data_IF_139343740560
#
_entry.id   IF_139343740560
#
_cell.length_a   1.000
_cell.length_b   1.000
_cell.length_c   1.000
_cell.angle_alpha   90.00
_cell.angle_beta   90.00
_cell.angle_gamma   90.00
#
_symmetry.space_group_name_H-M   'P 1'
#
loop_
_entity.id
_entity.type
_entity.pdbx_description
1 polymer ?
#
# COMPACT_ATOMS: atom_id res chain seq x y z
N UNK A 1 -9.44 -4.40 2.69
CA UNK A 1 -9.90 -3.91 3.99
C UNK A 1 -9.32 -4.98 5.13
N UNK A 2 -9.01 -6.31 4.87
CA UNK A 2 -8.27 -7.62 5.60
C UNK A 2 -7.80 -7.00 6.59
N UNK A 3 -6.57 -6.29 6.47
CA UNK A 3 -5.36 -5.62 7.44
C UNK A 3 -5.54 -5.06 8.25
N UNK A 4 -7.47 -4.56 8.16
CA UNK A 4 -7.47 -3.15 9.10
C UNK A 4 -6.99 -1.92 9.04
N UNK A 5 -6.65 -1.48 8.02
CA UNK A 5 -6.42 -0.09 7.09
C UNK A 5 -7.03 0.85 6.50
N UNK A 6 -7.50 2.11 6.94
CA UNK A 6 -8.38 3.21 6.20
C UNK A 6 -7.77 4.22 5.65
N UNK A 7 -8.44 4.78 5.14
CA UNK A 7 -7.81 6.13 4.24
C UNK A 7 -6.94 7.19 4.64
N UNK A 8 -6.69 6.77 6.18
CA UNK A 8 -5.55 7.54 6.51
C UNK A 8 -4.54 7.35 7.02
N UNK A 9 -4.64 5.92 7.49
CA UNK A 9 -3.67 4.74 8.11
C UNK A 9 -2.73 4.39 6.56
N UNK A 10 -3.40 3.53 5.38
CA UNK A 10 -2.94 2.92 4.70
C UNK A 10 -1.60 3.85 3.75
N UNK A 11 -2.13 4.98 3.43
CA UNK A 11 -1.04 5.81 2.86
C UNK A 11 0.03 6.23 3.52
N UNK A 12 -0.22 6.44 5.51
CA UNK A 12 1.01 6.44 5.52
C UNK A 12 1.88 5.30 6.06
N UNK A 13 1.22 3.94 6.38
CA UNK A 13 2.03 2.63 6.17
C UNK A 13 2.63 2.68 5.14
N UNK A 14 2.38 2.60 4.32
CA UNK A 14 2.73 1.87 2.63
C UNK A 14 4.10 3.19 2.60
N UNK A 15 3.96 4.72 2.55
CA UNK A 15 4.95 5.30 2.37
C UNK A 15 6.02 5.65 3.90
N UNK A 16 5.44 5.08 4.78
CA UNK A 16 6.54 5.21 6.03
C UNK A 16 7.27 3.82 6.33
N UNK A 17 6.22 3.07 6.11
CA UNK A 17 6.98 1.43 6.58
C UNK A 17 7.19 0.18 5.52
N UNK A 18 6.35 0.67 4.56
CA UNK A 18 6.89 -0.45 3.58
C UNK A 18 7.33 0.74 2.49
N UNK A 19 7.74 2.04 3.05
CA UNK A 19 8.61 3.06 1.61
C UNK A 19 8.41 2.94 0.23
N UNK A 20 7.07 2.64 0.26
CA UNK A 20 6.13 2.49 -1.30
C UNK A 20 5.22 3.32 -1.38
N UNK A 21 5.40 5.02 -2.78
CA UNK A 21 4.31 5.85 -2.34
C UNK A 21 3.89 4.97 -3.63
N UNK A 22 1.99 5.10 -3.10
CA UNK A 22 0.40 4.81 -4.15
C UNK A 22 -0.07 5.77 -4.23
N UNK A 23 -1.27 5.68 -5.18
CA UNK A 23 -1.95 6.67 -5.01
C UNK A 23 -3.08 6.26 -3.93
N UNK A 24 -4.45 6.94 -3.06
CA UNK A 24 -5.17 6.90 -2.31
C UNK A 24 -5.86 6.46 -2.83
N UNK A 25 -6.81 5.57 -2.12
CA UNK A 25 -8.22 5.23 -2.90
C UNK A 25 -9.37 6.02 -2.85
N UNK A 26 -8.65 6.99 -1.65
CA UNK A 26 -9.93 8.54 -1.56
C UNK A 26 -9.54 9.62 -2.45
N UNK A 27 -8.73 9.18 -3.50
CA UNK A 27 -8.46 10.09 -4.89
C UNK A 27 -9.45 9.91 -5.71
N UNK A 28 -9.96 8.53 -5.46
CA UNK A 28 -11.15 8.03 -6.70
C UNK A 28 -12.82 7.99 -6.22
N UNK A 29 -12.70 8.67 -4.61
CA UNK A 29 -13.82 8.67 -4.27
C UNK A 29 -13.96 8.11 -2.72
N UNK A 30 -15.14 7.91 -1.58
CA UNK A 30 -15.15 6.81 -0.68
C UNK A 30 -15.21 5.58 -0.44
N UNK A 31 -15.52 5.42 -1.88
CA UNK A 31 -15.30 3.82 -1.89
C UNK A 31 -14.08 3.04 -2.20
N UNK A 32 -13.22 4.14 -2.14
CA UNK A 32 -11.75 3.85 -2.13
C UNK A 32 -11.49 3.98 -0.76
N UNK A 33 -12.00 3.97 0.20
CA UNK A 33 -11.40 3.63 1.81
C UNK A 33 -10.99 2.40 2.02
N UNK A 34 -9.70 2.79 2.43
CA UNK A 34 -9.06 1.69 2.90
C UNK A 34 -7.93 0.97 1.46
N UNK A 35 -8.22 1.76 0.47
CA UNK A 35 -7.81 0.85 -0.46
C UNK A 35 -6.24 2.06 -1.11
N UNK A 36 -5.72 1.19 -2.09
CA UNK A 36 -4.38 1.98 -2.77
C UNK A 36 -4.22 1.61 -4.64
N UNK A 37 -3.98 2.16 -4.79
CA UNK A 37 -3.83 2.04 -6.43
C UNK A 37 -2.24 2.14 -6.89
N UNK A 38 -1.78 0.75 -7.16
CA UNK A 38 -0.88 0.73 -8.26
C UNK A 38 -0.44 0.81 -9.06
N UNK A 39 0.86 1.22 -9.59
CA UNK A 39 1.12 1.60 -11.08
C UNK A 39 2.36 0.93 -11.59
N UNK A 40 1.51 -0.41 -12.46
CA UNK A 40 2.19 -1.53 -13.15
C UNK A 40 3.03 -1.03 -14.26
N UNK A 41 2.85 -0.11 -14.57
CA UNK A 41 3.85 0.90 -15.73
C UNK A 41 4.84 0.93 -15.51
N UNK A 42 5.96 -0.11 -15.36
CA UNK A 42 7.52 -0.16 -14.80
C UNK A 42 8.05 -1.06 -15.56
N UNK A 43 9.22 -1.10 -14.64
CA UNK A 43 10.15 -2.45 -15.35
C UNK A 43 9.61 -3.67 -13.58
N UNK A 44 9.61 -4.85 -14.52
CA UNK A 44 9.23 -5.87 -13.46
C UNK A 44 9.75 -5.96 -12.02
N UNK A 45 11.37 -5.73 -12.05
CA UNK A 45 12.05 -5.44 -10.89
C UNK A 45 12.03 -4.45 -10.17
N UNK A 46 11.07 -3.35 -10.54
CA UNK A 46 10.88 -2.59 -9.14
C UNK A 46 9.55 -2.98 -8.49
N UNK A 47 8.66 -3.55 -9.65
CA UNK A 47 7.25 -3.78 -9.36
C UNK A 47 7.64 -4.86 -8.32
N UNK A 48 8.38 -5.80 -8.39
CA UNK A 48 8.53 -6.92 -7.39
C UNK A 48 9.25 -6.10 -6.11
N UNK A 49 10.47 -5.23 -6.28
CA UNK A 49 10.78 -4.95 -4.82
C UNK A 49 9.89 -4.01 -4.24
N UNK A 50 8.86 -3.76 -4.89
CA UNK A 50 7.40 -2.90 -4.42
C UNK A 50 6.59 -3.79 -3.71
N UNK A 51 6.24 -4.83 -4.08
CA UNK A 51 5.19 -6.08 -3.67
C UNK A 51 6.45 -6.43 -2.51
N UNK A 52 7.51 -6.62 -2.47
CA UNK A 52 8.05 -7.71 -1.38
C UNK A 52 8.44 -6.56 -0.18
N UNK A 53 8.48 -5.34 -0.35
CA UNK A 53 8.90 -4.48 0.98
C UNK A 53 7.42 -4.32 1.02
N UNK A 54 6.39 -4.05 0.33
CA UNK A 54 4.55 -4.38 1.20
C UNK A 54 4.48 -5.52 1.87
N UNK A 55 4.86 -6.35 1.58
CA UNK A 55 4.67 -7.74 1.96
C UNK A 55 5.49 -8.20 3.70
N UNK A 56 7.45 -7.42 3.50
CA UNK A 56 7.68 -7.24 4.45
C UNK A 56 7.19 -6.58 5.73
N UNK A 57 6.74 -5.37 5.05
CA UNK A 57 6.08 -4.60 6.42
C UNK A 57 5.03 -4.75 6.87
N UNK A 58 4.44 -5.75 5.88
CA UNK A 58 2.82 -6.58 7.03
C UNK A 58 3.38 -7.54 7.68
N UNK A 59 4.24 -8.15 7.58
CA UNK A 59 4.85 -9.32 8.10
C UNK A 59 5.54 -8.48 9.70
N UNK A 60 6.36 -7.34 9.88
CA UNK A 60 6.54 -6.89 10.74
C UNK A 60 5.70 -6.24 11.69
N UNK A 61 4.85 -5.74 11.16
CA UNK A 61 3.47 -4.70 11.55
C UNK A 61 2.92 -6.37 12.29
N UNK A 62 2.71 -7.43 11.97
CA UNK A 62 1.95 -8.20 13.01
C UNK A 62 0.47 -8.24 12.55
N UNK A 63 0.20 -7.64 11.29
CA UNK A 63 -1.35 -7.41 10.53
C UNK A 63 -1.07 -8.85 9.89
N UNK A 64 -2.17 -9.89 9.98
CA UNK A 64 -2.95 -10.80 9.21
C UNK A 64 -4.30 -10.86 9.18
#
# INVERSE_FOLDING_TARGET
RGYGFDGKTLPEFLARDAKVALNKGLDFGSEGDGFARINVGTTRKQLEEGLERIAEALERSGRN
#
